data_IF_053070091382
#
_entry.id   IF_053070091382
#
_cell.length_a   1.000
_cell.length_b   1.000
_cell.length_c   1.000
_cell.angle_alpha   90.00
_cell.angle_beta   90.00
_cell.angle_gamma   90.00
#
_symmetry.space_group_name_H-M   'P 1'
#
loop_
_entity.id
_entity.type
_entity.pdbx_description
1 polymer ?
#
# COMPACT_ATOMS: atom_id res chain seq x y z
N UNK A 1 22.20 -11.07 20.10
CA UNK A 1 20.89 -11.64 21.25
C UNK A 1 21.79 -12.27 22.11
N UNK A 2 22.15 -11.74 23.40
CA UNK A 2 22.53 -12.46 24.39
C UNK A 2 22.05 -14.00 25.00
N UNK A 3 22.74 -15.13 25.00
CA UNK A 3 22.39 -16.52 25.38
C UNK A 3 21.75 -16.31 27.06
N UNK A 4 22.20 -15.47 27.39
CA UNK A 4 21.86 -14.86 28.81
C UNK A 4 20.19 -13.95 28.94
N UNK A 5 20.03 -13.36 28.13
CA UNK A 5 18.89 -12.50 27.72
C UNK A 5 17.46 -13.24 27.45
N UNK A 6 17.66 -14.67 26.99
CA UNK A 6 17.03 -15.25 26.02
C UNK A 6 16.73 -16.79 27.50
N UNK A 7 17.34 -16.64 27.88
CA UNK A 7 17.10 -17.46 29.24
C UNK A 7 16.42 -17.07 30.21
N UNK A 8 16.53 -15.99 30.42
CA UNK A 8 15.52 -14.64 31.38
C UNK A 8 14.65 -14.98 30.85
N UNK A 9 13.87 -14.45 29.47
CA UNK A 9 12.83 -14.41 29.20
C UNK A 9 12.32 -15.57 29.11
N UNK A 10 12.70 -16.54 28.80
CA UNK A 10 12.18 -18.05 29.31
C UNK A 10 12.00 -18.31 30.23
N UNK A 11 12.61 -17.97 31.68
CA UNK A 11 12.60 -18.10 33.10
C UNK A 11 11.22 -16.80 33.08
N UNK A 12 11.23 -15.40 32.45
CA UNK A 12 9.80 -14.66 32.40
C UNK A 12 8.25 -15.99 32.39
N UNK A 13 8.53 -16.22 30.95
CA UNK A 13 7.78 -17.16 30.65
C UNK A 13 7.17 -18.23 31.67
N UNK A 14 7.92 -19.21 32.10
CA UNK A 14 7.63 -19.89 33.30
C UNK A 14 7.02 -19.30 34.36
N UNK A 15 7.08 -18.06 34.68
CA UNK A 15 6.32 -17.72 35.64
C UNK A 15 5.06 -16.71 35.55
N UNK A 16 4.52 -17.14 33.90
CA UNK A 16 3.01 -16.25 33.72
C UNK A 16 3.10 -15.24 33.07
N UNK A 17 4.34 -14.86 32.54
CA UNK A 17 4.57 -13.98 31.87
C UNK A 17 4.92 -13.55 30.59
N UNK A 18 4.08 -14.59 29.62
CA UNK A 18 4.26 -15.42 28.91
C UNK A 18 4.33 -13.77 27.29
N UNK A 19 3.46 -13.10 27.57
CA UNK A 19 3.01 -12.11 26.48
C UNK A 19 3.84 -10.44 26.92
N UNK A 20 4.48 -10.37 28.37
CA UNK A 20 5.21 -9.68 28.24
C UNK A 20 6.74 -10.19 27.73
N UNK A 21 7.04 -11.39 27.86
CA UNK A 21 8.45 -11.95 27.42
C UNK A 21 7.84 -12.19 25.50
N UNK A 22 7.40 -12.59 25.37
CA UNK A 22 6.92 -12.31 24.01
C UNK A 22 6.75 -10.83 23.06
N UNK A 23 6.78 -9.89 23.58
CA UNK A 23 6.59 -7.77 22.99
C UNK A 23 8.00 -7.90 23.16
N UNK A 24 8.91 -7.95 24.51
CA UNK A 24 10.26 -7.98 24.71
C UNK A 24 11.11 -8.75 23.48
N UNK A 25 10.65 -10.01 23.45
CA UNK A 25 11.46 -10.52 22.07
C UNK A 25 11.02 -9.72 20.85
N UNK A 26 10.20 -9.83 20.61
CA UNK A 26 9.49 -9.06 19.11
C UNK A 26 10.50 -7.93 19.14
N UNK A 27 10.24 -6.98 20.39
CA UNK A 27 11.06 -5.69 20.27
C UNK A 27 12.51 -5.80 19.52
N UNK A 28 13.25 -6.93 20.31
CA UNK A 28 14.43 -7.13 20.51
C UNK A 28 15.12 -7.65 18.71
N UNK A 29 14.08 -8.60 18.33
CA UNK A 29 14.07 -9.19 16.89
C UNK A 29 13.98 -7.51 15.93
N UNK A 30 12.71 -7.02 16.21
CA UNK A 30 12.88 -5.58 15.29
C UNK A 30 13.87 -4.63 15.29
N UNK A 31 14.42 -4.31 16.29
CA UNK A 31 15.51 -3.45 16.55
C UNK A 31 16.87 -4.00 16.07
N UNK A 32 17.13 -5.30 15.74
CA UNK A 32 18.11 -6.19 14.81
C UNK A 32 17.98 -6.37 13.48
N UNK A 33 16.62 -5.65 13.03
CA UNK A 33 16.39 -5.68 11.44
C UNK A 33 16.45 -3.55 11.36
N UNK A 34 17.52 -3.51 10.55
CA UNK A 34 18.20 -2.38 10.40
C UNK A 34 16.63 -1.82 9.35
N UNK A 35 16.80 -2.39 8.67
CA UNK A 35 15.90 -1.90 7.01
C UNK A 35 14.24 -1.49 7.73
N UNK A 36 14.51 -2.18 8.73
CA UNK A 36 12.82 -2.23 9.17
C UNK A 36 11.60 -0.64 9.10
N UNK A 37 12.41 -0.44 9.91
CA UNK A 37 11.34 1.11 10.23
C UNK A 37 11.53 1.94 8.27
N UNK A 38 12.58 1.77 7.75
CA UNK A 38 12.59 2.41 6.59
C UNK A 38 11.93 1.58 5.24
N UNK A 39 11.80 0.31 5.69
CA UNK A 39 10.55 -0.69 4.73
C UNK A 39 9.32 -0.50 4.72
N UNK A 40 8.55 -0.01 6.32
CA UNK A 40 7.27 0.26 6.86
C UNK A 40 7.03 1.94 5.87
N UNK A 41 7.90 2.87 6.26
CA UNK A 41 7.73 4.06 5.56
C UNK A 41 8.19 4.08 3.51
N UNK A 42 8.65 2.96 3.42
CA UNK A 42 8.43 3.29 1.73
C UNK A 42 7.27 2.49 1.53
N UNK A 43 6.76 1.16 2.29
CA UNK A 43 5.56 0.92 2.00
C UNK A 43 4.24 1.74 1.94
N UNK A 44 4.12 2.55 3.17
CA UNK A 44 3.30 3.46 3.70
C UNK A 44 2.85 4.43 2.50
N UNK A 45 4.34 4.83 1.99
CA UNK A 45 4.37 6.11 0.61
C UNK A 45 3.91 5.43 -0.52
N UNK A 46 3.90 3.76 -0.71
CA UNK A 46 3.23 3.89 -2.28
C UNK A 46 1.88 3.68 -2.12
N UNK A 47 1.18 3.27 -0.51
CA UNK A 47 -0.25 3.69 -0.12
C UNK A 47 -0.73 4.17 -0.76
N UNK A 48 0.04 5.97 0.01
CA UNK A 48 -0.56 7.09 -0.01
C UNK A 48 0.08 7.58 -1.42
N UNK A 49 0.60 7.38 -2.16
CA UNK A 49 0.37 7.84 -3.80
C UNK A 49 -0.53 7.01 -4.71
N UNK A 50 -0.62 5.47 -4.24
CA UNK A 50 -1.63 4.88 -5.20
C UNK A 50 -3.16 5.84 -4.39
N UNK A 51 -3.76 5.95 -3.24
CA UNK A 51 -4.82 6.77 -2.88
C UNK A 51 -4.91 8.15 -3.02
N UNK A 52 -3.82 8.74 -3.56
CA UNK A 52 -4.00 10.38 -3.92
C UNK A 52 -4.78 10.10 -4.85
N UNK A 53 -3.95 9.88 -6.21
CA UNK A 53 -4.27 9.33 -7.18
C UNK A 53 -5.45 8.84 -7.50
N UNK A 54 -6.37 7.77 -6.27
CA UNK A 54 -7.33 6.95 -6.64
C UNK A 54 -8.68 8.36 -6.16
N UNK A 55 -8.06 9.11 -5.41
CA UNK A 55 -8.83 10.54 -5.05
C UNK A 55 -9.36 10.97 -5.89
N UNK A 56 -7.97 11.90 -6.67
CA UNK A 56 -7.93 12.95 -7.61
C UNK A 56 -8.55 12.37 -9.16
N UNK A 57 -8.40 11.10 -9.42
CA UNK A 57 -9.84 10.40 -10.31
C UNK A 57 -11.35 10.60 -10.09
N UNK A 58 -11.38 10.02 -9.03
CA UNK A 58 -13.11 10.42 -8.25
C UNK A 58 -13.14 11.67 -8.44
N UNK A 59 -12.54 12.83 -7.84
CA UNK A 59 -12.86 14.05 -7.78
C UNK A 59 -13.14 14.79 -9.27
N UNK A 60 -12.56 14.10 -10.19
CA UNK A 60 -12.45 14.60 -11.25
C UNK A 60 -13.49 13.62 -12.02
N UNK A 61 -13.69 12.61 -11.92
CA UNK A 61 -15.58 11.90 -11.95
C UNK A 61 -16.57 12.65 -11.70
N UNK A 62 -16.37 12.86 -10.43
CA UNK A 62 -17.51 13.72 -10.33
C UNK A 62 -17.77 15.50 -10.21
N UNK A 63 -16.65 15.92 -10.59
CA UNK A 63 -16.99 17.30 -11.46
C UNK A 63 -17.23 16.67 -12.99
N UNK A 64 -16.72 15.77 -13.63
CA UNK A 64 -17.29 15.94 -14.75
C UNK A 64 -19.16 15.55 -14.80
N UNK A 65 -18.95 14.81 -14.04
CA UNK A 65 -20.90 14.29 -13.90
C UNK A 65 -21.70 15.80 -13.21
N UNK A 66 -21.06 16.62 -12.42
CA UNK A 66 -21.66 17.51 -12.27
C UNK A 66 -21.70 18.64 -13.22
N UNK A 67 -20.83 18.75 -14.23
CA UNK A 67 -20.84 19.94 -15.51
C UNK A 67 -21.89 19.32 -16.18
N UNK A 68 -21.81 17.71 -16.80
CA UNK A 68 -22.83 17.18 -17.39
C UNK A 68 -24.12 17.12 -17.13
N UNK A 69 -23.88 17.03 -15.79
CA UNK A 69 -25.89 17.36 -15.35
C UNK A 69 -26.38 18.90 -15.44
N UNK A 70 -25.61 20.10 -15.04
CA UNK A 70 -25.75 21.39 -15.90
C UNK A 70 -26.08 21.59 -17.28
N UNK A 71 -24.95 20.83 -17.97
CA UNK A 71 -25.34 20.71 -19.31
C UNK A 71 -26.57 20.20 -19.91
N UNK A 72 -27.44 19.43 -19.35
CA UNK A 72 -28.83 18.91 -19.75
C UNK A 72 -29.84 19.84 -19.13
N UNK A 73 -29.27 20.64 -17.52
CA UNK A 73 -30.45 21.18 -17.51
C UNK A 73 -30.41 22.74 -17.99
N UNK A 74 -29.54 23.12 -18.51
CA UNK A 74 -29.02 24.29 -19.30
C UNK A 74 -29.77 23.79 -20.68
N UNK A 75 -29.93 23.05 -21.29
CA UNK A 75 -30.06 22.39 -22.73
C UNK A 75 -32.10 22.47 -22.40
N UNK A 76 -32.72 22.12 -21.39
CA UNK A 76 -33.99 21.87 -20.89
C UNK A 76 -34.58 23.48 -20.60
N UNK A 77 -33.89 24.04 -20.04
CA UNK A 77 -33.78 25.88 -19.59
C UNK A 77 -34.27 26.19 -21.06
N UNK A 78 -33.67 26.24 -22.05
CA UNK A 78 -34.12 26.56 -23.49
C UNK A 78 -35.22 26.12 -24.02
N UNK A 79 -35.95 24.94 -23.69
CA UNK A 79 -37.02 24.68 -24.15
C UNK A 79 -38.33 25.22 -23.34
N UNK A 80 -38.06 25.99 -22.21
CA UNK A 80 -38.72 26.49 -21.29
C UNK A 80 -38.79 28.16 -20.89
N UNK A 81 -38.27 28.41 -22.35
CA UNK A 81 -37.98 30.20 -22.26
C UNK A 81 -39.53 30.72 -22.53
N UNK A 82 -39.82 31.31 -22.06
CA UNK A 82 -41.00 32.04 -22.27
C UNK A 82 -40.82 33.39 -23.34
N UNK A 83 -42.03 33.50 -24.57
CA UNK A 83 -42.13 33.89 -25.94
C UNK A 83 -42.04 35.44 -25.46
N UNK A 84 -42.48 36.09 -24.42
CA UNK A 84 -42.69 37.50 -24.23
C UNK A 84 -41.24 38.31 -23.63
N UNK A 85 -40.20 38.04 -24.17
CA UNK A 85 -38.67 38.61 -24.44
C UNK A 85 -37.86 38.25 -25.88
N UNK A 86 -36.98 39.25 -25.55
CA UNK A 86 -35.75 38.76 -26.80
C UNK A 86 -35.15 37.32 -26.54
N UNK A 87 -35.32 35.83 -27.10
CA UNK A 87 -35.22 34.68 -26.74
C UNK A 87 -34.49 34.59 -27.20
N UNK A 88 -33.88 35.24 -28.53
CA UNK A 88 -32.56 35.05 -29.24
C UNK A 88 -31.67 35.24 -28.58
N UNK A 89 -31.48 36.59 -27.88
CA UNK A 89 -30.18 37.23 -26.55
C UNK A 89 -29.92 35.61 -25.49
N UNK A 90 -31.45 35.24 -24.84
CA UNK A 90 -31.13 34.57 -23.85
C UNK A 90 -30.61 33.17 -24.38
N UNK A 91 -31.43 32.68 -25.64
CA UNK A 91 -30.63 31.20 -25.82
C UNK A 91 -29.18 31.49 -26.42
N UNK A 92 -28.71 32.55 -27.18
CA UNK A 92 -27.37 32.47 -27.40
C UNK A 92 -26.74 32.58 -26.18
N UNK A 93 -26.86 33.28 -25.34
CA UNK A 93 -26.75 33.53 -23.92
C UNK A 93 -26.19 32.45 -23.08
N UNK A 94 -27.28 31.49 -23.34
CA UNK A 94 -27.49 29.91 -22.32
C UNK A 94 -26.17 28.64 -23.64
N UNK A 95 -26.89 29.28 -24.58
CA UNK A 95 -26.04 28.32 -25.62
C UNK A 95 -24.35 28.47 -25.19
N UNK A 96 -23.74 29.66 -24.92
CA UNK A 96 -22.91 30.05 -24.58
C UNK A 96 -21.98 29.76 -23.00
N UNK A 97 -22.83 29.44 -22.52
CA UNK A 97 -22.95 28.71 -21.05
C UNK A 97 -22.32 27.26 -21.35
N UNK A 98 -23.56 26.30 -21.99
CA UNK A 98 -23.56 25.13 -22.65
C UNK A 98 -21.89 25.22 -23.25
N UNK A 99 -22.23 25.69 -24.05
CA UNK A 99 -20.24 25.71 -25.08
C UNK A 99 -19.25 25.42 -23.48
N UNK A 100 -19.03 26.61 -22.83
CA UNK A 100 -17.98 26.47 -22.13
C UNK A 100 -17.67 25.51 -20.94
N UNK A 101 -18.97 24.82 -20.77
CA UNK A 101 -18.74 23.65 -20.02
C UNK A 101 -18.95 22.37 -20.76
N UNK A 102 -19.20 22.35 -22.01
CA UNK A 102 -18.51 21.02 -23.02
C UNK A 102 -17.23 21.63 -22.76
N UNK A 103 -16.53 22.78 -22.94
CA UNK A 103 -15.32 22.81 -23.64
C UNK A 103 -14.66 22.15 -21.91
N UNK A 104 -14.97 22.46 -20.72
CA UNK A 104 -14.36 22.18 -19.49
C UNK A 104 -14.35 20.59 -19.63
N UNK A 105 -15.64 19.75 -19.75
CA UNK A 105 -15.68 18.51 -20.08
C UNK A 105 -14.90 17.77 -20.97
N UNK A 106 -14.46 18.06 -21.65
CA UNK A 106 -13.36 17.92 -22.85
C UNK A 106 -12.24 18.05 -21.68
N UNK A 107 -11.59 19.18 -21.56
CA UNK A 107 -10.46 19.29 -20.77
C UNK A 107 -10.14 18.70 -19.40
N UNK A 108 -11.41 18.08 -18.49
CA UNK A 108 -11.10 16.79 -17.66
C UNK A 108 -11.06 15.58 -18.09
N UNK A 109 -12.16 15.54 -19.59
CA UNK A 109 -11.47 14.06 -19.54
C UNK A 109 -9.76 13.93 -20.66
N UNK A 110 -9.20 14.90 -21.20
CA UNK A 110 -7.93 14.97 -21.14
C UNK A 110 -7.06 14.99 -20.36
N UNK A 111 -7.30 15.51 -19.31
CA UNK A 111 -6.76 15.72 -17.96
C UNK A 111 -6.73 14.26 -17.19
N UNK A 112 -7.87 13.58 -17.07
CA UNK A 112 -7.73 12.41 -16.20
C UNK A 112 -7.14 11.56 -17.53
N UNK A 113 -6.83 11.74 -18.67
CA UNK A 113 -5.88 10.48 -20.03
C UNK A 113 -4.38 11.00 -19.45
N UNK A 114 -3.80 11.97 -18.97
CA UNK A 114 -2.80 12.19 -18.68
C UNK A 114 -2.23 12.08 -17.38
N UNK A 115 -3.22 11.93 -16.35
CA UNK A 115 -3.39 11.50 -14.92
C UNK A 115 -3.17 10.18 -14.79
N UNK A 116 -3.91 9.77 -15.55
CA UNK A 116 -3.70 8.12 -15.67
C UNK A 116 -2.56 7.76 -16.04
N UNK A 117 -1.60 8.29 -16.89
CA UNK A 117 -0.26 7.59 -17.58
C UNK A 117 0.61 7.97 -16.64
N UNK A 118 0.86 9.37 -15.36
CA UNK A 118 1.65 9.62 -14.83
C UNK A 118 1.70 8.80 -13.49
N UNK A 119 0.30 8.87 -13.05
CA UNK A 119 -0.27 8.18 -12.17
C UNK A 119 0.28 6.75 -11.71
N UNK A 120 -0.13 5.95 -13.11
CA UNK A 120 0.44 4.55 -13.34
C UNK A 120 1.90 4.55 -12.83
N UNK A 121 2.81 5.62 -13.38
CA UNK A 121 4.30 5.40 -13.83
C UNK A 121 4.38 6.15 -12.03
N UNK A 122 3.85 6.85 -11.48
CA UNK A 122 4.34 6.99 -9.90
C UNK A 122 4.02 5.98 -9.04
N UNK A 123 3.15 5.08 -8.87
CA UNK A 123 2.54 3.81 -8.28
C UNK A 123 3.46 2.71 -8.64
N UNK A 124 4.16 2.59 -9.94
CA UNK A 124 5.53 2.09 -10.05
C UNK A 124 6.30 2.30 -9.68
N UNK A 125 7.04 3.52 -9.90
CA UNK A 125 7.76 3.80 -9.01
C UNK A 125 7.44 3.81 -7.18
N UNK A 126 6.94 4.10 -6.95
CA UNK A 126 6.56 3.57 -5.18
C UNK A 126 6.51 2.13 -4.60
N UNK A 127 5.97 1.21 -6.02
CA UNK A 127 6.16 -0.14 -5.61
C UNK A 127 7.26 -0.63 -5.92
N UNK A 128 8.17 -0.32 -6.71
CA UNK A 128 9.83 -0.67 -6.95
C UNK A 128 10.07 -0.63 -5.53
N UNK A 129 10.00 0.69 -4.98
CA UNK A 129 11.11 1.12 -3.82
C UNK A 129 10.48 0.17 -2.50
N UNK A 130 9.70 0.14 -2.76
CA UNK A 130 8.69 -1.34 -1.88
C UNK A 130 9.18 -2.37 -1.70
N UNK A 131 8.65 -3.00 -3.08
CA UNK A 131 9.00 -4.38 -3.10
C UNK A 131 10.85 -4.44 -2.75
N UNK A 132 11.70 -3.78 -3.30
CA UNK A 132 12.82 -3.45 -3.00
C UNK A 132 13.52 -3.48 -1.59
N UNK A 133 12.38 -2.69 -0.75
CA UNK A 133 12.73 -2.71 0.97
C UNK A 133 12.21 -3.89 0.91
N UNK A 134 10.98 -4.27 0.87
CA UNK A 134 10.42 -5.94 1.41
C UNK A 134 11.45 -6.84 1.09
N UNK A 135 12.50 -7.01 0.03
CA UNK A 135 13.28 -8.00 0.16
C UNK A 135 14.29 -8.05 0.24
N UNK A 136 14.85 -7.07 1.16
CA UNK A 136 15.93 -6.71 1.72
C UNK A 136 15.58 -7.35 3.37
N UNK A 137 14.60 -6.46 3.64
CA UNK A 137 13.76 -7.00 5.24
C UNK A 137 13.78 -8.84 5.20
N UNK A 138 13.03 -9.04 3.98
CA UNK A 138 13.00 -10.92 4.30
C UNK A 138 14.33 -11.60 4.33
N UNK A 139 15.42 -10.54 3.70
CA UNK A 139 16.91 -11.25 3.69
C UNK A 139 17.63 -10.80 5.23
N UNK A 140 16.96 -10.07 5.44
CA UNK A 140 17.35 -9.80 7.21
C UNK A 140 16.82 -10.73 8.17
N UNK A 141 15.46 -11.00 8.59
CA UNK A 141 14.38 -11.99 9.00
C UNK A 141 15.42 -13.51 8.54
N UNK A 142 15.75 -13.51 7.27
CA UNK A 142 16.31 -15.28 6.84
C UNK A 142 17.57 -14.78 8.31
N UNK A 143 18.27 -14.16 8.36
CA UNK A 143 19.54 -14.08 8.63
C UNK A 143 19.82 -14.19 10.36
N UNK A 144 18.20 -13.13 10.77
CA UNK A 144 18.46 -13.14 11.89
C UNK A 144 17.84 -15.07 12.41
N UNK A 145 16.63 -15.26 12.19
CA UNK A 145 16.52 -17.20 12.10
C UNK A 145 17.76 -17.70 12.13
N UNK A 146 18.40 -17.59 11.57
CA UNK A 146 19.81 -18.20 11.66
C UNK A 146 20.53 -18.17 12.75
N UNK A 147 21.20 -16.52 13.09
CA UNK A 147 21.50 -16.31 14.36
C UNK A 147 20.69 -16.63 15.59
N UNK A 148 19.41 -16.87 15.50
CA UNK A 148 18.58 -17.31 16.68
C UNK A 148 18.44 -18.72 17.03
N UNK A 149 18.74 -19.59 15.93
CA UNK A 149 18.73 -21.19 15.77
C UNK A 149 19.60 -21.36 16.89
N UNK A 150 20.67 -21.01 17.03
CA UNK A 150 21.63 -21.86 17.69
C UNK A 150 21.91 -22.05 19.57
N UNK A 151 20.48 -20.51 19.67
CA UNK A 151 20.21 -20.57 21.00
C UNK A 151 19.42 -20.98 21.25
N UNK A 152 18.27 -21.71 20.46
CA UNK A 152 17.18 -22.28 20.83
C UNK A 152 17.20 -23.46 22.00
N UNK A 153 16.34 -23.78 23.13
CA UNK A 153 16.24 -24.82 23.51
C UNK A 153 15.11 -25.38 24.43
N UNK A 154 14.76 -26.69 24.77
CA UNK A 154 13.30 -26.96 24.92
C UNK A 154 12.19 -26.15 26.07
N UNK A 155 13.14 -24.95 26.72
CA UNK A 155 12.97 -24.11 27.56
C UNK A 155 12.53 -22.55 26.86
N UNK A 156 13.01 -22.34 25.65
CA UNK A 156 12.58 -21.07 25.31
C UNK A 156 12.39 -21.16 23.58
N UNK A 157 12.09 -22.29 23.18
CA UNK A 157 11.49 -22.60 21.83
C UNK A 157 10.08 -21.90 21.53
N UNK A 158 9.40 -21.80 22.23
CA UNK A 158 7.84 -21.51 22.15
C UNK A 158 7.86 -19.93 21.94
N UNK A 159 8.62 -19.07 23.00
CA UNK A 159 8.81 -18.18 22.97
C UNK A 159 9.43 -17.60 21.81
N UNK A 160 10.66 -18.17 22.26
CA UNK A 160 11.43 -17.63 20.27
C UNK A 160 10.39 -17.72 18.85
N UNK A 161 9.85 -19.18 18.77
CA UNK A 161 9.10 -19.19 17.73
C UNK A 161 7.88 -18.12 17.45
N UNK A 162 6.73 -17.78 18.91
CA UNK A 162 5.94 -17.03 18.22
C UNK A 162 6.51 -15.64 18.06
N UNK A 163 7.85 -15.27 18.75
CA UNK A 163 8.27 -13.50 18.19
C UNK A 163 8.82 -13.53 16.77
N UNK A 164 8.99 -14.53 16.35
CA UNK A 164 10.13 -14.93 15.17
C UNK A 164 8.71 -14.63 14.40
N UNK A 165 7.74 -15.30 14.45
CA UNK A 165 6.61 -15.17 13.70
C UNK A 165 5.81 -14.33 13.57
N UNK A 166 5.70 -13.68 14.77
CA UNK A 166 5.24 -12.21 15.07
C UNK A 166 5.40 -11.51 13.70
N UNK A 167 7.19 -11.26 13.84
CA UNK A 167 7.75 -10.19 12.99
C UNK A 167 7.68 -10.46 11.31
N UNK A 168 7.21 -12.49 10.49
CA UNK A 168 7.12 -12.74 9.52
C UNK A 168 6.15 -12.47 9.43
N UNK A 169 4.94 -12.06 10.16
CA UNK A 169 3.64 -12.03 10.08
C UNK A 169 3.09 -10.47 9.47
N UNK A 170 4.15 -9.82 9.60
CA UNK A 170 4.10 -8.01 9.55
C UNK A 170 4.80 -8.39 8.70
N UNK A 171 5.88 -8.77 8.01
CA UNK A 171 6.77 -8.90 7.04
C UNK A 171 5.51 -9.34 5.64
N UNK A 172 4.97 -10.07 6.01
CA UNK A 172 3.68 -10.83 5.44
C UNK A 172 2.52 -9.30 4.92
N UNK A 173 2.46 -8.50 5.86
CA UNK A 173 1.32 -8.09 6.01
C UNK A 173 1.76 -6.53 4.90
N UNK A 174 2.79 -6.09 5.45
CA UNK A 174 3.55 -5.31 4.38
C UNK A 174 3.19 -5.91 3.13
N UNK A 175 3.91 -6.98 2.90
CA UNK A 175 3.68 -7.50 1.67
C UNK A 175 2.28 -8.02 0.63
N UNK A 176 1.16 -7.83 1.21
CA UNK A 176 0.41 -7.82 0.99
C UNK A 176 -0.35 -6.70 0.58
N UNK A 177 -0.28 -5.57 1.36
CA UNK A 177 -0.44 -4.07 0.60
C UNK A 177 0.37 -4.04 -0.62
N UNK A 178 1.65 -4.08 -0.67
CA UNK A 178 2.34 -3.86 -1.89
C UNK A 178 1.32 -5.03 -3.44
N UNK A 179 1.17 -6.18 -3.27
CA UNK A 179 0.22 -6.81 -3.65
C UNK A 179 -0.94 -6.27 -4.36
N UNK A 180 -1.79 -5.71 -3.50
CA UNK A 180 -2.85 -5.22 -3.51
C UNK A 180 -2.84 -4.03 -4.46
N UNK A 181 -2.06 -3.20 -3.62
CA UNK A 181 -1.80 -1.92 -5.04
C UNK A 181 -1.18 -2.76 -6.74
N UNK A 182 -0.54 -3.77 -6.22
CA UNK A 182 -0.05 -4.44 -8.11
C UNK A 182 -0.72 -4.75 -8.65
N UNK A 183 -1.76 -5.37 -7.78
CA UNK A 183 -2.81 -5.61 -8.50
C UNK A 183 -3.98 -4.38 -9.21
N UNK A 184 -4.33 -3.52 -8.88
CA UNK A 184 -5.02 -2.79 -8.95
C UNK A 184 -4.53 -2.14 -9.61
N UNK A 185 -2.88 -1.41 -10.06
CA UNK A 185 -2.24 -1.18 -11.10
C UNK A 185 -2.22 -1.93 -12.20
N UNK A 186 -2.62 -3.27 -12.55
CA UNK A 186 -2.10 -4.42 -13.35
C UNK A 186 -0.79 -4.66 -13.57
N UNK A 187 0.42 -4.75 -12.63
CA UNK A 187 1.41 -4.61 -12.59
C UNK A 187 2.15 -6.15 -12.45
N UNK A 188 1.26 -6.68 -12.00
CA UNK A 188 1.58 -8.32 -11.45
C UNK A 188 2.89 -8.65 -12.29
N UNK A 189 3.61 -9.29 -11.72
CA UNK A 189 5.07 -9.63 -12.26
C UNK A 189 5.85 -9.00 -12.81
N UNK A 190 5.35 -7.73 -13.33
CA UNK A 190 6.63 -6.47 -13.84
C UNK A 190 7.38 -6.55 -13.20
N UNK A 191 8.47 -6.77 -14.28
CA UNK A 191 9.96 -6.63 -13.63
C UNK A 191 10.20 -4.98 -14.43
N UNK A 192 10.85 -4.61 -13.07
CA UNK A 192 10.75 -3.20 -13.45
C UNK A 192 12.26 -2.67 -12.72
N UNK A 193 13.13 -1.86 -13.17
CA UNK A 193 14.63 -1.53 -13.14
C UNK A 193 15.46 -2.90 -12.23
N UNK A 194 15.10 -4.07 -13.05
CA UNK A 194 15.76 -5.47 -12.33
C UNK A 194 14.99 -5.93 -11.34
N UNK A 195 13.65 -5.20 -10.69
CA UNK A 195 12.82 -6.15 -9.62
C UNK A 195 11.74 -6.08 -10.18
N UNK A 196 11.44 -7.60 -9.99
CA UNK A 196 10.40 -8.51 -10.09
C UNK A 196 9.19 -7.90 -8.89
N UNK A 197 8.38 -7.22 -9.55
CA UNK A 197 6.93 -7.35 -8.34
C UNK A 197 5.98 -9.00 -7.89
N UNK A 198 6.72 -9.58 -6.97
CA UNK A 198 6.29 -10.80 -6.23
C UNK A 198 7.01 -10.86 -5.09
N UNK A 199 6.28 -11.60 -4.40
CA UNK A 199 6.87 -11.89 -3.11
C UNK A 199 7.21 -13.34 -2.94
N UNK A 200 8.68 -14.01 -2.62
CA UNK A 200 8.46 -14.97 -2.13
C UNK A 200 9.09 -15.20 -0.82
N UNK A 201 8.84 -15.60 0.11
CA UNK A 201 9.05 -15.79 1.30
C UNK A 201 9.57 -17.54 1.61
N UNK A 202 9.31 -18.80 0.89
CA UNK A 202 9.52 -19.63 1.08
C UNK A 202 11.03 -19.49 1.67
N UNK A 203 11.96 -19.32 1.85
CA UNK A 203 13.13 -19.03 2.38
C UNK A 203 12.80 -19.05 3.92
N UNK A 204 12.21 -17.96 4.49
CA UNK A 204 11.92 -17.81 5.64
C UNK A 204 10.93 -18.74 6.11
N UNK A 205 9.95 -19.49 5.71
CA UNK A 205 9.05 -20.22 6.04
C UNK A 205 9.51 -21.80 6.19
N UNK A 206 10.83 -22.32 5.11
CA UNK A 206 11.34 -23.06 5.00
C UNK A 206 12.25 -22.93 6.50
N UNK A 207 13.21 -21.90 6.86
CA UNK A 207 13.98 -21.76 8.14
C UNK A 207 13.32 -21.60 9.45
N UNK A 208 11.78 -21.45 9.23
CA UNK A 208 10.93 -21.14 10.35
C UNK A 208 10.98 -22.75 10.70
N UNK A 209 10.17 -23.51 9.99
CA UNK A 209 9.79 -25.14 9.91
C UNK A 209 10.66 -25.77 10.34
N UNK A 210 12.28 -25.19 10.05
CA UNK A 210 13.09 -26.19 10.71
C UNK A 210 13.27 -25.50 12.30
N UNK A 211 13.23 -24.55 12.62
CA UNK A 211 13.12 -24.16 14.00
C UNK A 211 11.90 -24.66 14.86
N UNK A 212 10.65 -24.96 14.33
CA UNK A 212 9.63 -25.71 15.02
C UNK A 212 10.05 -27.20 14.92
N UNK A 213 10.84 -27.92 14.29
CA UNK A 213 10.47 -29.40 14.32
C UNK A 213 11.93 -29.86 15.30
N UNK A 214 12.84 -28.86 15.83
CA UNK A 214 13.95 -28.86 16.60
C UNK A 214 13.74 -29.67 17.92
#
# INVERSE_FOLDING_TARGET
MNKLQVNFMATLAMLGLENKAQDVLVNDFKSQLETFKDTHKTIENAQAVHEQYNNLSKNLTTEKKALEAEVVELKESINNLDVKGDIVAQVMTINKSIQEKEERIAGIASTQLLLGGKARQDIIDALYEGYKAHKALSSEIYQLIGTVKPIINQANKAQIVKALQSVVNELNHLGYILRDITASVNAERLNYKGVVFSISNTSIISAMSQIERM
#
